data_IF_611414529406
#
_entry.id   IF_611414529406
#
_cell.length_a   1.000
_cell.length_b   1.000
_cell.length_c   1.000
_cell.angle_alpha   90.00
_cell.angle_beta   90.00
_cell.angle_gamma   90.00
#
_symmetry.space_group_name_H-M   'P 1'
#
loop_
_entity.id
_entity.type
_entity.pdbx_description
1 polymer ?
#
# COMPACT_ATOMS: atom_id res chain seq x y z
N UNK A 1 19.70 18.10 10.49
CA UNK A 1 18.65 17.95 11.85
C UNK A 1 17.89 17.53 10.07
N UNK A 2 16.90 16.28 10.14
CA UNK A 2 16.26 16.02 9.17
C UNK A 2 14.69 17.16 9.38
N UNK A 3 14.53 17.88 8.73
CA UNK A 3 13.11 19.02 8.62
C UNK A 3 11.96 18.20 9.07
N UNK A 4 11.73 16.64 8.47
CA UNK A 4 10.59 15.95 9.23
C UNK A 4 11.54 15.17 10.46
N UNK A 5 10.42 15.37 11.57
CA UNK A 5 10.57 14.76 13.00
C UNK A 5 10.62 12.80 12.41
N UNK A 6 10.83 12.40 13.76
CA UNK A 6 11.36 10.96 13.41
C UNK A 6 9.23 9.93 12.88
N UNK A 7 9.56 10.11 11.81
CA UNK A 7 8.12 9.66 10.96
C UNK A 7 8.61 8.39 9.99
N UNK A 8 7.41 7.60 9.99
CA UNK A 8 7.28 6.92 9.17
C UNK A 8 7.18 7.34 7.48
N UNK A 9 8.07 7.50 6.48
CA UNK A 9 8.02 8.19 5.14
C UNK A 9 7.48 7.16 4.00
N UNK A 10 7.51 5.75 4.35
CA UNK A 10 6.77 5.01 3.42
C UNK A 10 8.08 4.34 2.07
N UNK A 11 8.86 4.47 2.52
CA UNK A 11 10.37 3.93 2.10
C UNK A 11 10.28 2.28 1.89
N UNK A 12 9.23 1.57 0.97
CA UNK A 12 9.06 0.39 1.25
C UNK A 12 9.51 -0.25 -0.29
N UNK A 13 9.75 -1.41 -0.58
CA UNK A 13 10.34 -1.89 -1.67
C UNK A 13 9.70 -1.45 -2.98
N UNK A 14 7.78 -1.91 -2.61
CA UNK A 14 6.75 -1.71 -3.53
C UNK A 14 6.56 -0.19 -3.66
N UNK A 15 7.11 0.56 -2.64
CA UNK A 15 6.92 1.97 -3.40
C UNK A 15 8.05 2.31 -4.03
N UNK A 16 8.92 2.44 -3.86
CA UNK A 16 10.24 2.58 -4.67
C UNK A 16 10.54 1.88 -6.30
N UNK A 17 9.88 0.49 -6.51
CA UNK A 17 9.80 -0.21 -7.64
C UNK A 17 9.04 0.39 -8.59
N UNK A 18 7.75 0.87 -7.98
CA UNK A 18 6.60 1.58 -8.56
C UNK A 18 6.73 2.77 -9.00
N UNK A 19 7.74 3.48 -8.60
CA UNK A 19 8.29 5.01 -8.53
C UNK A 19 9.02 4.83 -9.75
N UNK A 20 10.33 4.19 -9.71
CA UNK A 20 11.32 3.90 -10.73
C UNK A 20 10.61 3.41 -11.92
N UNK A 21 9.70 2.38 -12.21
CA UNK A 21 9.16 2.04 -13.17
C UNK A 21 8.05 3.34 -13.58
N UNK A 22 7.33 3.61 -12.66
CA UNK A 22 6.45 5.12 -13.05
C UNK A 22 7.12 5.93 -13.89
N UNK A 23 8.36 6.47 -13.35
CA UNK A 23 9.44 7.71 -13.92
C UNK A 23 10.19 7.30 -15.65
N UNK A 24 10.23 6.19 -15.22
CA UNK A 24 11.15 5.26 -16.67
C UNK A 24 9.65 5.26 -17.71
N UNK A 25 8.68 4.83 -17.46
CA UNK A 25 7.44 5.10 -18.30
C UNK A 25 6.90 6.72 -18.86
N UNK A 26 6.91 7.25 -17.82
CA UNK A 26 6.85 8.62 -18.20
C UNK A 26 7.74 9.32 -18.74
N UNK A 27 9.05 9.25 -18.55
CA UNK A 27 10.26 10.05 -19.22
C UNK A 27 10.51 9.62 -20.56
N UNK A 28 9.97 7.49 -21.00
CA UNK A 28 9.67 7.38 -22.36
C UNK A 28 9.10 7.61 -23.09
N UNK A 29 7.82 7.90 -22.31
CA UNK A 29 6.58 9.01 -22.88
C UNK A 29 7.00 9.61 -23.67
N UNK A 30 7.46 11.29 -22.61
CA UNK A 30 7.76 11.93 -22.92
C UNK A 30 8.61 12.47 -24.71
N UNK A 31 9.69 11.54 -23.77
CA UNK A 31 11.12 11.49 -25.65
C UNK A 31 9.96 10.63 -26.72
N UNK A 32 9.02 10.37 -26.66
CA UNK A 32 8.49 9.14 -27.41
C UNK A 32 7.44 10.73 -28.39
N UNK A 33 6.95 11.34 -27.36
CA UNK A 33 6.31 13.11 -27.68
C UNK A 33 7.40 13.81 -28.08
N UNK A 34 8.19 14.04 -27.94
CA UNK A 34 9.23 14.87 -28.17
C UNK A 34 9.77 14.46 -29.77
N UNK A 35 9.94 13.13 -30.19
CA UNK A 35 10.27 12.42 -31.34
C UNK A 35 8.76 11.99 -31.84
N UNK A 36 7.83 12.51 -32.02
CA UNK A 36 6.66 12.79 -32.59
C UNK A 36 6.29 11.08 -32.67
N UNK A 37 6.78 9.80 -32.17
CA UNK A 37 6.36 8.72 -31.94
C UNK A 37 5.22 8.68 -31.50
N UNK A 38 4.49 8.00 -32.22
CA UNK A 38 2.79 7.59 -31.32
C UNK A 38 3.06 5.75 -30.51
N UNK A 39 3.70 4.87 -31.30
CA UNK A 39 4.07 3.81 -30.57
C UNK A 39 5.03 3.92 -29.07
N UNK A 40 5.63 5.07 -29.32
CA UNK A 40 6.23 5.16 -28.19
C UNK A 40 5.53 5.65 -27.01
N UNK A 41 4.92 6.20 -26.95
CA UNK A 41 4.14 7.19 -26.39
C UNK A 41 3.02 5.87 -25.36
N UNK A 42 2.30 4.77 -26.25
CA UNK A 42 1.53 4.08 -25.71
C UNK A 42 2.31 3.09 -25.19
N UNK A 43 3.89 2.40 -25.18
CA UNK A 43 4.61 1.54 -24.66
C UNK A 43 4.71 2.29 -23.31
N UNK A 44 5.61 3.75 -23.03
CA UNK A 44 5.86 4.54 -21.74
C UNK A 44 4.38 4.38 -20.98
N UNK A 45 3.28 4.71 -21.43
CA UNK A 45 1.73 4.85 -21.25
C UNK A 45 1.66 2.88 -20.22
N UNK A 46 2.18 2.25 -21.02
CA UNK A 46 2.00 0.75 -20.85
C UNK A 46 3.18 0.35 -19.35
N UNK A 47 4.22 0.85 -19.60
CA UNK A 47 4.99 0.62 -18.35
C UNK A 47 4.54 1.48 -17.06
N UNK A 48 3.96 2.70 -16.97
CA UNK A 48 3.15 3.85 -15.86
C UNK A 48 2.56 2.38 -15.70
N UNK A 49 1.28 1.71 -16.33
CA UNK A 49 0.08 0.83 -16.27
C UNK A 49 0.65 -0.66 -15.43
N UNK A 50 1.82 -1.36 -16.00
CA UNK A 50 2.64 -1.98 -15.29
C UNK A 50 3.28 -1.79 -14.25
N UNK A 51 3.68 -0.47 -13.60
CA UNK A 51 3.94 0.19 -12.20
C UNK A 51 2.99 -0.01 -11.40
N UNK A 52 1.54 0.41 -11.73
CA UNK A 52 0.53 0.66 -10.80
C UNK A 52 0.41 -1.12 -10.81
N UNK A 53 0.21 -1.82 -11.69
CA UNK A 53 0.26 -3.63 -10.99
C UNK A 53 1.27 -3.90 -9.99
N UNK A 54 2.72 -3.92 -10.52
CA UNK A 54 3.65 -4.29 -10.03
C UNK A 54 3.82 -3.63 -8.65
N UNK A 55 3.40 -2.67 -8.07
CA UNK A 55 3.72 -1.99 -7.04
C UNK A 55 2.40 -2.58 -6.34
N UNK A 56 1.21 -2.90 -6.71
CA UNK A 56 -0.14 -3.51 -5.93
C UNK A 56 0.22 -5.09 -5.50
N UNK A 57 1.12 -5.89 -6.27
CA UNK A 57 1.40 -7.03 -6.22
C UNK A 57 2.34 -7.46 -5.30
N UNK A 58 3.76 -6.28 -5.52
CA UNK A 58 4.40 -6.34 -4.07
C UNK A 58 4.03 -6.03 -3.11
N UNK A 59 2.75 -5.02 -2.77
CA UNK A 59 2.02 -4.94 -1.55
C UNK A 59 1.54 -5.75 -0.80
N UNK A 60 0.53 -6.70 -1.89
CA UNK A 60 -0.20 -8.02 -1.47
C UNK A 60 0.81 -8.50 -0.85
N UNK A 61 2.09 -8.97 -1.77
CA UNK A 61 3.31 -9.59 -0.95
C UNK A 61 3.68 -9.13 0.69
N UNK A 62 3.09 -8.09 0.56
CA UNK A 62 4.09 -7.61 1.74
C UNK A 62 5.06 -6.75 2.08
N UNK A 63 5.56 -6.29 0.62
CA UNK A 63 6.64 -5.25 0.36
C UNK A 63 6.09 -4.16 0.34
N UNK A 64 4.70 -3.56 0.86
CA UNK A 64 4.71 -2.17 0.79
C UNK A 64 3.84 -1.76 2.03
N UNK A 65 3.67 -0.70 2.36
CA UNK A 65 2.86 -0.40 3.89
C UNK A 65 1.80 -0.44 3.65
N UNK A 66 1.12 -1.01 4.93
CA UNK A 66 -0.18 -1.24 5.02
C UNK A 66 -0.81 0.30 5.13
N UNK A 67 -2.41 0.31 5.74
CA UNK A 67 -3.05 1.80 5.94
C UNK A 67 -2.69 1.76 7.27
N UNK A 68 -2.40 3.04 7.85
CA UNK A 68 -2.19 3.37 9.37
C UNK A 68 -0.60 3.77 9.91
N UNK A 69 -0.31 4.05 11.26
CA UNK A 69 0.83 3.99 11.61
C UNK A 69 1.30 2.75 11.61
N UNK A 70 2.57 2.50 11.30
CA UNK A 70 3.60 0.89 11.99
C UNK A 70 4.31 1.31 12.85
N UNK A 71 5.39 0.30 13.68
CA UNK A 71 5.70 0.80 14.36
C UNK A 71 7.37 0.69 13.95
N UNK A 72 8.42 1.74 14.59
CA UNK A 72 9.53 1.65 13.75
C UNK A 72 10.38 0.64 13.68
N UNK A 73 10.31 -0.88 14.28
CA UNK A 73 10.97 -1.94 13.95
C UNK A 73 10.24 -2.50 12.92
N UNK A 74 9.71 -1.95 11.64
CA UNK A 74 8.98 -2.34 10.84
C UNK A 74 9.57 -1.06 9.62
N UNK A 75 10.04 0.15 9.80
CA UNK A 75 10.60 1.24 9.20
C UNK A 75 11.39 0.64 8.09
N UNK A 76 11.71 -0.26 7.87
CA UNK A 76 13.12 -0.86 6.85
C UNK A 76 12.44 -1.25 5.98
N UNK A 77 12.80 -0.69 4.58
CA UNK A 77 11.90 -1.30 4.02
C UNK A 77 12.23 -2.57 2.82
N UNK A 78 13.49 -3.08 3.71
CA UNK A 78 13.55 -4.69 3.93
C UNK A 78 12.64 -5.98 4.74
N UNK A 79 12.02 -5.23 5.96
CA UNK A 79 11.10 -5.77 6.35
C UNK A 79 9.74 -5.79 6.06
N UNK A 80 9.47 -7.70 5.91
CA UNK A 80 7.89 -7.82 5.33
C UNK A 80 7.16 -8.07 5.77
N UNK A 81 5.67 -7.30 5.68
CA UNK A 81 4.90 -7.48 6.59
C UNK A 81 4.14 -9.00 6.42
N UNK A 82 4.56 -9.66 7.63
CA UNK A 82 3.46 -10.97 7.93
C UNK A 82 1.80 -10.92 7.66
N UNK A 83 1.59 -10.18 7.72
CA UNK A 83 -0.30 -9.81 8.09
C UNK A 83 -0.42 -9.93 6.49
N UNK A 84 -0.06 -9.31 5.52
CA UNK A 84 -0.09 -9.07 4.31
C UNK A 84 -0.87 -10.51 3.90
N UNK A 85 -0.85 -11.62 4.29
CA UNK A 85 -1.57 -13.04 3.87
C UNK A 85 -2.49 -12.79 3.61
N UNK A 86 -2.81 -12.40 5.07
CA UNK A 86 -4.30 -11.87 5.90
C UNK A 86 -5.19 -11.10 4.84
N UNK A 87 -4.53 -9.88 4.61
CA UNK A 87 -4.60 -8.85 4.31
C UNK A 87 -5.29 -7.75 5.42
N UNK A 88 -5.19 -6.54 5.20
CA UNK A 88 -5.45 -5.64 6.07
C UNK A 88 -6.77 -4.61 5.80
N UNK A 89 -7.72 -4.81 7.25
CA UNK A 89 -8.73 -4.14 7.65
C UNK A 89 -9.03 -2.78 6.84
N UNK A 90 -8.60 -1.79 6.90
CA UNK A 90 -8.61 -0.64 6.29
C UNK A 90 -7.56 -0.30 4.97
N UNK A 91 -7.34 -1.26 4.72
CA UNK A 91 -6.42 -1.09 3.01
C UNK A 91 -7.18 -1.51 1.66
N UNK A 92 -7.42 -0.40 1.00
CA UNK A 92 -8.05 -0.61 0.01
C UNK A 92 -7.25 -1.36 -0.79
N UNK A 93 -6.62 -1.63 -1.42
CA UNK A 93 -5.37 -2.30 -2.07
C UNK A 93 -5.35 -3.81 -1.98
N UNK A 94 -5.79 -4.01 -0.54
CA UNK A 94 -5.65 -5.34 0.20
C UNK A 94 -7.50 -6.07 0.16
N UNK A 95 -8.04 -4.83 0.34
CA UNK A 95 -9.64 -5.54 -0.13
C UNK A 95 -9.87 -5.52 -1.57
N UNK A 96 -9.65 -4.95 -2.59
CA UNK A 96 -9.90 -4.87 -3.68
C UNK A 96 -9.16 -6.50 -4.57
N UNK A 97 -8.23 -7.17 -4.15
CA UNK A 97 -7.94 -8.03 -4.40
C UNK A 97 -8.67 -9.38 -4.06
N UNK A 98 -9.52 -9.42 -3.53
CA UNK A 98 -10.53 -10.54 -3.22
C UNK A 98 -11.36 -10.72 -2.39
N UNK A 99 -12.89 -11.54 -2.33
CA UNK A 99 -13.54 -11.43 -0.86
C UNK A 99 -13.32 -12.15 0.34
N UNK A 100 -11.97 -13.26 -0.15
CA UNK A 100 -11.21 -13.44 0.99
C UNK A 100 -10.87 -12.65 1.65
N UNK A 101 -9.85 -11.67 1.31
CA UNK A 101 -9.10 -10.31 2.18
C UNK A 101 -9.81 -9.44 2.64
N UNK A 102 -11.29 -9.33 2.18
CA UNK A 102 -11.95 -8.08 2.07
C UNK A 102 -12.84 -8.82 3.53
N UNK A 103 -12.76 -9.71 3.54
CA UNK A 103 -13.39 -10.64 4.81
C UNK A 103 -12.73 -10.45 6.11
N UNK A 104 -11.21 -11.21 5.85
CA UNK A 104 -10.03 -10.82 6.67
C UNK A 104 -10.00 -8.84 7.42
N UNK A 105 -10.48 -8.25 6.27
CA UNK A 105 -10.31 -6.96 6.44
C UNK A 105 -11.64 -6.22 7.09
N UNK A 106 -12.71 -6.99 7.01
CA UNK A 106 -13.96 -6.52 8.57
C UNK A 106 -13.27 -6.35 9.64
N UNK A 107 -13.64 -5.03 10.24
CA UNK A 107 -13.78 -4.56 11.39
C UNK A 107 -14.31 -5.72 12.46
N UNK A 108 -13.53 -6.54 13.23
CA UNK A 108 -14.49 -7.48 13.65
C UNK A 108 -15.16 -6.43 14.70
N UNK A 109 -16.54 -7.33 15.21
CA UNK A 109 -17.64 -6.23 15.88
C UNK A 109 -16.76 -6.69 17.25
N UNK A 110 -16.71 -5.42 17.97
CA UNK A 110 -16.19 -5.00 19.13
C UNK A 110 -16.78 -5.63 20.22
N UNK A 111 -16.81 -7.08 20.32
CA UNK A 111 -17.45 -7.66 21.91
C UNK A 111 -17.63 -6.40 22.61
N UNK A 112 -19.31 -6.06 22.91
CA UNK A 112 -19.73 -5.47 23.86
C UNK A 112 -19.24 -5.49 25.30
N UNK A 113 -18.08 -5.01 26.23
CA UNK A 113 -17.84 -5.22 27.26
C UNK A 113 -19.21 -5.23 28.48
N UNK A 114 -19.96 -6.00 28.58
CA UNK A 114 -21.36 -5.97 29.52
C UNK A 114 -20.48 -4.93 30.60
N UNK A 115 -21.46 -4.23 30.88
CA UNK A 115 -20.89 -3.18 31.97
C UNK A 115 -21.39 -3.95 33.33
N UNK A 116 -21.47 -3.82 34.42
CA UNK A 116 -22.03 -4.71 35.55
C UNK A 116 -22.85 -3.79 35.78
N UNK A 117 -24.28 -4.36 35.76
CA UNK A 117 -25.44 -3.91 36.56
C UNK A 117 -24.93 -3.03 37.76
N UNK A 118 -25.43 -2.12 37.86
CA UNK A 118 -25.51 -0.88 39.08
C UNK A 118 -26.70 -1.63 39.78
N UNK A 119 -26.25 -2.50 41.09
CA UNK A 119 -27.17 -3.08 42.23
C UNK A 119 -27.80 -1.78 42.79
N UNK A 120 -29.00 -1.14 42.69
CA UNK A 120 -29.38 -0.22 43.53
C UNK A 120 -30.30 -0.77 44.85
N UNK A 121 -29.53 -1.18 45.56
CA UNK A 121 -30.16 -1.21 47.04
C UNK A 121 -30.47 0.15 47.53
N UNK A 122 -31.47 0.60 48.10
CA UNK A 122 -31.98 1.53 49.19
C UNK A 122 -32.93 1.20 49.73
#
# INVERSE_FOLDING_TARGET
MSAHGHVDLGHTVAGWTGTTLALLGFAGAGVAVCAAWAPGIWLGLGVVAAAGIVTWLLHLAGWGKPSGPRPEAGWDWRTRDAGARTGHADCLGCRVSGPRRAAAAAPRPRSAVSLPAADSSA
#
